data_IF_298873668212
#
_entry.id   IF_298873668212
#
_cell.length_a   1.000
_cell.length_b   1.000
_cell.length_c   1.000
_cell.angle_alpha   90.00
_cell.angle_beta   90.00
_cell.angle_gamma   90.00
#
_symmetry.space_group_name_H-M   'P 1'
#
loop_
_entity.id
_entity.type
_entity.pdbx_description
1 polymer ?
#
# COMPACT_ATOMS: atom_id res chain seq x y z
N UNK A 1 2.31 26.41 0.41
CA UNK A 1 1.33 26.59 1.12
C UNK A 1 -0.22 25.82 1.15
N UNK A 2 -0.84 25.56 -0.26
CA UNK A 2 -1.66 24.85 -0.69
C UNK A 2 -1.65 23.41 -0.38
N UNK A 3 -0.31 22.48 -0.70
CA UNK A 3 -0.08 21.18 -0.16
C UNK A 3 0.43 21.37 0.98
N UNK A 4 0.56 22.38 1.97
CA UNK A 4 0.94 21.82 3.20
C UNK A 4 -0.80 21.32 3.81
N UNK A 5 -1.44 22.76 3.60
CA UNK A 5 -2.89 23.00 3.85
C UNK A 5 -3.71 21.27 3.70
N UNK A 6 -3.55 20.65 2.25
CA UNK A 6 -4.46 19.49 1.90
C UNK A 6 -3.33 18.19 2.66
N UNK A 7 -2.41 18.40 2.66
CA UNK A 7 -1.53 17.06 3.77
C UNK A 7 -2.01 17.07 5.31
N UNK A 8 -2.39 18.16 5.74
CA UNK A 8 -2.44 17.69 7.40
C UNK A 8 -3.90 17.57 7.01
N UNK A 9 -5.12 18.03 6.56
CA UNK A 9 -6.41 18.05 6.11
C UNK A 9 -6.19 16.36 5.40
N UNK A 10 -5.60 15.66 5.38
CA UNK A 10 -5.53 14.42 4.63
C UNK A 10 -6.80 14.55 3.68
N UNK A 11 -6.52 15.52 2.85
CA UNK A 11 -7.37 15.34 1.75
C UNK A 11 -7.07 14.19 0.36
N UNK A 12 -5.59 14.14 0.18
CA UNK A 12 -5.37 13.42 -1.11
C UNK A 12 -5.92 11.57 -0.43
N UNK A 13 -5.69 11.49 0.89
CA UNK A 13 -6.32 10.24 1.27
C UNK A 13 -7.93 10.34 1.18
N UNK A 14 -8.36 11.09 1.38
CA UNK A 14 -9.99 11.48 1.44
C UNK A 14 -10.59 11.29 -0.13
N UNK A 15 -9.78 12.04 -0.89
CA UNK A 15 -9.84 12.07 -2.72
C UNK A 15 -9.90 10.39 -3.09
N UNK A 16 -8.31 9.68 -2.44
CA UNK A 16 -8.15 8.33 -2.74
C UNK A 16 -9.74 7.21 -2.42
N UNK A 17 -9.96 7.39 -1.36
CA UNK A 17 -11.06 6.64 -0.96
C UNK A 17 -12.66 7.09 -1.67
N UNK A 18 -12.64 8.31 -1.89
CA UNK A 18 -13.74 8.66 -2.58
C UNK A 18 -14.10 7.90 -4.03
N UNK A 19 -12.38 8.02 -4.97
CA UNK A 19 -12.35 7.79 -6.40
C UNK A 19 -12.31 6.12 -6.15
N UNK A 20 -11.54 5.33 -4.85
CA UNK A 20 -12.12 3.92 -5.39
C UNK A 20 -13.39 3.02 -4.99
N UNK A 21 -13.99 4.09 -3.87
CA UNK A 21 -15.90 3.71 -3.89
C UNK A 21 -15.97 4.01 -5.07
N UNK A 22 -16.26 5.41 -5.91
CA UNK A 22 -16.92 5.26 -7.07
C UNK A 22 -16.42 3.95 -8.09
N UNK A 23 -15.48 4.04 -7.95
CA UNK A 23 -14.41 3.10 -9.26
C UNK A 23 -15.17 1.91 -9.46
N UNK A 24 -15.06 1.06 -7.75
CA UNK A 24 -15.85 -0.09 -7.61
C UNK A 24 -17.11 -0.01 -7.59
N UNK A 25 -18.26 0.70 -7.42
CA UNK A 25 -19.61 0.23 -7.89
C UNK A 25 -19.41 0.75 -9.29
N UNK A 26 -19.20 1.53 -10.09
CA UNK A 26 -19.33 1.58 -11.33
C UNK A 26 -19.13 0.35 -12.08
N UNK A 27 -17.82 -0.58 -11.16
CA UNK A 27 -17.74 -2.26 -11.59
C UNK A 27 -18.59 -3.48 -11.31
N UNK A 28 -19.67 -2.70 -10.80
CA UNK A 28 -21.07 -3.50 -10.41
C UNK A 28 -20.44 -4.14 -9.00
N UNK A 29 -19.37 -3.55 -8.08
CA UNK A 29 -19.10 -4.15 -6.72
C UNK A 29 -19.57 -3.11 -5.75
N UNK A 30 -19.44 -3.68 -4.62
CA UNK A 30 -19.78 -2.82 -3.35
C UNK A 30 -18.47 -1.88 -3.13
N UNK A 31 -18.99 -0.43 -2.94
CA UNK A 31 -17.86 1.00 -2.55
C UNK A 31 -16.66 -0.02 -1.63
N UNK A 32 -17.49 -0.50 -0.54
CA UNK A 32 -16.20 -1.35 0.77
C UNK A 32 -15.93 -3.03 -0.08
N UNK A 33 -14.76 -2.86 -0.05
CA UNK A 33 -14.14 -4.39 -0.51
C UNK A 33 -14.09 -5.04 1.04
N UNK A 34 -14.66 -6.93 0.48
CA UNK A 34 -14.70 -7.47 1.67
C UNK A 34 -13.09 -8.76 1.33
N UNK A 35 -12.11 -8.64 0.73
CA UNK A 35 -10.58 -8.72 0.58
C UNK A 35 -10.14 -8.14 0.55
N UNK A 36 -8.26 -7.75 0.51
CA UNK A 36 -7.68 -7.29 0.03
C UNK A 36 -6.25 -8.14 -0.16
N UNK A 37 -5.18 -6.96 -0.70
CA UNK A 37 -3.96 -7.67 -0.86
C UNK A 37 -2.50 -6.79 0.12
N UNK A 38 -2.25 -7.29 0.80
CA UNK A 38 -1.01 -6.35 1.70
C UNK A 38 0.76 -7.04 0.73
N UNK A 39 1.07 -5.65 0.80
CA UNK A 39 2.54 -5.73 0.38
C UNK A 39 3.60 -5.15 0.75
N UNK A 40 4.69 -4.73 0.87
CA UNK A 40 5.54 -3.79 1.16
C UNK A 40 7.24 -3.35 0.06
N UNK A 41 7.04 -2.00 -0.16
CA UNK A 41 8.32 -1.87 -1.13
C UNK A 41 8.93 -0.79 -0.17
N UNK A 42 10.80 -1.23 -0.48
CA UNK A 42 11.55 -0.66 -0.09
C UNK A 42 11.74 0.47 -0.36
N UNK A 43 12.20 1.82 -0.30
CA UNK A 43 13.16 2.96 -1.66
C UNK A 43 13.63 3.49 -0.77
N UNK A 44 14.68 3.98 -1.83
CA UNK A 44 16.21 4.99 -1.12
C UNK A 44 15.40 6.40 -0.94
N UNK A 45 16.38 6.64 0.28
CA UNK A 45 15.83 8.31 0.26
C UNK A 45 17.07 9.15 0.18
N UNK A 46 17.01 10.28 -0.11
CA UNK A 46 18.38 11.38 -0.79
C UNK A 46 18.28 11.46 0.74
N UNK A 47 19.49 12.39 0.27
CA UNK A 47 20.59 13.29 1.47
C UNK A 47 19.36 14.82 1.80
N UNK A 48 18.17 14.67 1.59
CA UNK A 48 17.25 16.05 1.86
C UNK A 48 16.71 15.41 3.24
N UNK A 49 17.42 14.46 3.75
CA UNK A 49 17.05 14.13 5.47
C UNK A 49 15.35 13.86 6.05
N UNK A 50 15.16 14.00 7.22
CA UNK A 50 13.64 12.89 7.23
C UNK A 50 14.53 11.76 8.34
N UNK A 51 13.29 11.22 8.89
CA UNK A 51 13.11 9.35 9.22
C UNK A 51 13.61 8.77 8.07
N UNK A 52 14.27 7.58 8.07
CA UNK A 52 14.97 6.84 7.78
C UNK A 52 15.65 5.79 8.01
N UNK A 53 15.62 4.61 8.29
CA UNK A 53 15.95 3.35 8.29
C UNK A 53 16.60 2.27 7.34
N UNK A 54 17.01 1.18 7.92
CA UNK A 54 17.83 0.28 6.77
C UNK A 54 16.85 -1.21 6.65
N UNK A 55 16.71 -1.62 5.69
CA UNK A 55 15.86 -2.69 5.50
C UNK A 55 17.35 -3.95 5.24
N UNK A 56 17.22 -4.97 6.04
CA UNK A 56 18.17 -5.67 5.54
C UNK A 56 18.31 -6.79 4.80
N UNK A 57 16.85 -7.39 4.13
CA UNK A 57 16.60 -7.80 3.94
C UNK A 57 16.89 -7.56 2.07
N UNK A 58 15.88 -6.41 2.11
CA UNK A 58 16.34 -5.69 0.85
C UNK A 58 17.53 -5.30 0.37
N UNK A 59 18.49 -4.90 1.65
CA UNK A 59 19.78 -4.20 1.81
C UNK A 59 19.70 -2.25 0.90
N UNK A 60 18.24 -1.64 1.13
CA UNK A 60 18.14 -0.58 1.50
C UNK A 60 18.23 0.03 1.98
N UNK A 61 18.70 1.33 2.43
CA UNK A 61 18.53 2.78 3.55
C UNK A 61 17.89 3.73 2.94
N UNK A 62 16.99 4.00 3.55
CA UNK A 62 15.79 4.44 3.12
C UNK A 62 14.19 4.29 3.75
N UNK A 63 13.26 3.99 3.34
CA UNK A 63 11.83 3.92 3.83
C UNK A 63 11.11 2.98 3.17
N UNK A 64 9.91 2.38 3.80
CA UNK A 64 9.15 1.65 3.57
C UNK A 64 7.43 1.75 3.45
N UNK A 65 7.20 1.28 2.30
CA UNK A 65 6.02 1.94 1.57
C UNK A 65 5.01 0.50 2.22
N UNK A 66 4.27 0.37 3.27
CA UNK A 66 3.10 -0.88 3.02
C UNK A 66 1.79 -0.25 2.15
N UNK A 67 0.96 -1.58 1.16
CA UNK A 67 0.22 -0.91 0.93
C UNK A 67 -0.50 -1.78 0.92
N UNK A 68 -1.82 -1.54 1.05
CA UNK A 68 -3.27 -2.63 0.85
C UNK A 68 -3.92 -2.05 -0.39
N UNK A 69 -4.13 -2.98 -1.22
CA UNK A 69 -4.99 -2.69 -2.31
C UNK A 69 -6.38 -3.60 -2.44
N UNK A 70 -7.45 -3.69 -3.23
CA UNK A 70 -8.25 -4.46 -3.51
C UNK A 70 -8.04 -5.71 -4.42
N UNK A 71 -8.77 -6.55 -4.31
CA UNK A 71 -8.44 -7.88 -5.54
C UNK A 71 -8.22 -7.10 -6.85
N UNK A 72 -8.56 -5.97 -7.47
CA UNK A 72 -8.48 -5.60 -8.49
C UNK A 72 -7.15 -4.30 -9.09
N UNK A 73 -6.56 -4.41 -7.72
CA UNK A 73 -5.66 -3.69 -7.54
C UNK A 73 -5.79 -2.07 -7.55
N UNK A 74 -6.86 -1.26 -6.83
CA UNK A 74 -7.24 -0.24 -6.08
C UNK A 74 -6.85 -0.53 -5.25
N UNK A 75 -6.14 0.89 -4.67
CA UNK A 75 -5.17 1.17 -3.53
C UNK A 75 -6.61 1.68 -2.37
N UNK A 76 -6.12 0.85 -1.28
CA UNK A 76 -7.19 1.09 -0.22
C UNK A 76 -6.55 2.59 0.63
N UNK A 77 -5.14 1.45 1.08
CA UNK A 77 -4.15 2.35 2.06
C UNK A 77 -2.75 1.89 1.61
N UNK A 78 -2.11 2.95 1.79
CA UNK A 78 -0.29 3.65 1.78
C UNK A 78 0.26 4.15 2.93
N UNK A 79 0.87 3.22 3.48
CA UNK A 79 1.28 3.94 4.73
C UNK A 79 2.83 3.86 4.96
N UNK A 80 3.89 5.14 4.41
CA UNK A 80 4.84 5.12 4.90
C UNK A 80 5.68 4.97 6.17
N UNK A 81 6.78 5.02 6.57
CA UNK A 81 8.22 4.47 7.63
C UNK A 81 9.14 4.16 6.94
N UNK A 82 10.11 4.02 7.92
CA UNK A 82 11.22 3.81 8.04
C UNK A 82 11.37 2.41 7.71
N UNK A 83 12.73 1.97 6.56
CA UNK A 83 12.35 1.10 6.29
C UNK A 83 12.81 -0.16 7.45
N UNK A 84 13.59 -0.04 8.19
CA UNK A 84 14.07 -0.81 9.72
C UNK A 84 12.52 -1.46 9.65
N UNK A 85 11.72 -0.88 9.97
CA UNK A 85 10.29 -1.50 10.65
C UNK A 85 10.16 -2.77 9.34
N UNK A 86 9.75 -4.25 10.27
CA UNK A 86 9.29 -4.97 9.60
C UNK A 86 7.82 -5.40 9.09
N UNK A 87 7.85 -6.14 7.91
CA UNK A 87 6.50 -6.64 7.41
C UNK A 87 5.26 -6.64 7.89
N UNK A 88 5.98 -7.51 9.25
CA UNK A 88 4.95 -7.74 9.96
C UNK A 88 4.28 -6.80 10.77
N UNK A 89 5.24 -5.94 11.51
CA UNK A 89 5.10 -4.75 12.67
C UNK A 89 3.77 -3.68 11.90
N UNK A 90 4.50 -3.42 10.51
CA UNK A 90 4.26 -2.59 9.56
C UNK A 90 2.67 -2.90 9.07
N UNK A 91 1.98 -4.12 8.59
CA UNK A 91 1.33 -4.69 7.98
C UNK A 91 0.24 -4.88 9.50
N UNK A 92 0.52 -5.48 10.37
CA UNK A 92 -0.55 -5.36 11.72
C UNK A 92 -0.86 -3.85 11.58
N UNK A 93 -0.45 -2.61 11.64
CA UNK A 93 -0.78 -1.61 11.80
C UNK A 93 -1.51 -1.24 10.98
N UNK A 94 -1.33 -1.20 9.73
CA UNK A 94 -2.27 -1.30 8.55
C UNK A 94 -3.59 -1.79 8.57
N UNK A 95 -3.36 -3.22 8.76
CA UNK A 95 -4.90 -3.68 9.15
C UNK A 95 -5.16 -3.54 10.23
N UNK A 96 -4.85 -2.58 11.15
CA UNK A 96 -6.00 -2.15 12.03
C UNK A 96 -6.61 -0.76 11.61
N UNK A 97 -5.75 0.01 11.16
CA UNK A 97 -6.18 0.92 10.68
C UNK A 97 -7.30 0.80 9.31
N UNK A 98 -6.99 -0.55 8.68
CA UNK A 98 -7.65 -0.65 7.74
C UNK A 98 -9.24 -1.11 8.16
N UNK A 99 -9.84 -1.81 9.39
CA UNK A 99 -10.58 -1.68 10.14
C UNK A 99 -11.67 -0.57 10.29
N UNK A 100 -10.83 0.60 10.75
CA UNK A 100 -12.00 1.85 10.39
C UNK A 100 -12.35 2.23 8.97
N UNK A 101 -11.78 2.03 8.20
CA UNK A 101 -12.29 2.68 6.79
C UNK A 101 -12.59 1.80 5.80
N UNK A 102 -12.93 0.39 6.25
CA UNK A 102 -13.11 -0.99 5.19
C UNK A 102 -13.64 -1.57 6.48
N UNK A 103 -14.37 -1.74 6.98
CA UNK A 103 -15.04 -2.83 8.03
C UNK A 103 -15.48 -4.15 7.80
N UNK A 104 -15.75 -4.22 6.31
CA UNK A 104 -15.94 -5.18 5.45
C UNK A 104 -14.71 -6.53 4.89
N UNK A 105 -13.82 -5.88 5.33
CA UNK A 105 -12.60 -6.71 4.57
C UNK A 105 -12.39 -8.19 5.67
N UNK A 106 -12.76 -8.89 5.23
CA UNK A 106 -12.42 -10.21 6.49
C UNK A 106 -11.17 -10.92 5.77
N UNK A 107 -10.83 -11.07 4.87
CA UNK A 107 -9.56 -11.79 4.23
C UNK A 107 -8.41 -10.53 3.43
N UNK A 108 -7.46 -11.21 3.86
CA UNK A 108 -6.07 -10.41 3.34
C UNK A 108 -4.75 -11.38 2.70
N UNK A 109 -4.44 -11.06 1.55
CA UNK A 109 -2.98 -11.94 1.12
C UNK A 109 -1.83 -11.36 1.54
N UNK A 110 -1.20 -11.73 1.77
CA UNK A 110 0.01 -11.50 2.06
C UNK A 110 1.47 -12.37 1.96
N UNK A 111 2.75 -12.11 1.75
CA UNK A 111 3.75 -12.48 1.54
C UNK A 111 3.98 -13.41 2.73
N UNK A 112 4.83 -14.05 3.06
CA UNK A 112 5.72 -14.89 4.31
C UNK A 112 6.00 -13.97 5.47
N UNK A 113 6.40 -12.79 5.03
CA UNK A 113 6.95 -11.67 5.85
C UNK A 113 5.97 -11.07 6.94
N UNK A 114 4.92 -11.13 6.69
CA UNK A 114 3.31 -11.01 7.16
C UNK A 114 2.82 -12.40 7.82
N UNK A 115 3.58 -13.61 8.44
CA UNK A 115 3.59 -14.86 8.67
C UNK A 115 3.83 -14.92 10.16
N UNK A 116 2.81 -13.99 11.02
CA UNK A 116 3.03 -13.41 13.07
C UNK A 116 2.10 -13.20 13.57
N UNK A 117 1.76 -14.13 14.02
CA UNK A 117 1.05 -13.96 15.25
C UNK A 117 0.55 -12.43 15.46
N UNK A 118 1.44 -11.67 15.39
CA UNK A 118 0.73 -10.56 16.20
C UNK A 118 0.12 -9.87 14.21
N UNK A 119 0.21 -10.02 13.61
CA UNK A 119 -0.71 -9.90 12.31
C UNK A 119 -2.00 -10.46 12.30
N UNK A 120 -1.99 -11.42 13.00
CA UNK A 120 -3.53 -12.19 12.73
C UNK A 120 -4.30 -11.59 14.02
N UNK A 121 -3.86 -11.40 15.67
CA UNK A 121 -3.90 -11.03 16.62
C UNK A 121 -4.53 -9.35 16.43
N UNK A 122 -3.74 -8.79 15.70
CA UNK A 122 -3.78 -7.35 15.87
C UNK A 122 -5.36 -6.98 15.03
N UNK A 123 -6.45 -7.76 14.58
CA UNK A 123 -7.20 -7.85 13.97
C UNK A 123 -8.47 -8.78 13.86
N UNK A 124 -9.28 -8.70 13.58
CA UNK A 124 -10.13 -10.33 12.81
C UNK A 124 -10.36 -10.20 11.59
N UNK A 125 -9.04 -9.49 10.82
CA UNK A 125 -8.96 -10.20 9.36
C UNK A 125 -8.12 -11.79 9.16
N UNK A 126 -9.05 -12.46 8.23
CA UNK A 126 -8.01 -13.57 8.26
C UNK A 126 -7.03 -13.49 7.34
N UNK A 127 -5.97 -13.45 7.59
CA UNK A 127 -4.53 -13.66 6.69
C UNK A 127 -3.92 -14.92 6.20
N UNK A 128 -4.26 -14.88 4.68
CA UNK A 128 -3.85 -16.34 4.44
C UNK A 128 -2.43 -15.97 3.74
N UNK A 129 -1.47 -16.36 4.13
CA UNK A 129 -0.25 -16.54 3.57
C UNK A 129 0.04 -17.10 2.06
N UNK A 130 0.71 -16.20 0.93
CA UNK A 130 0.47 -16.36 -0.51
C UNK A 130 2.66 -17.10 -0.68
N UNK A 131 2.73 -18.35 -0.57
CA UNK A 131 4.39 -18.59 -0.72
C UNK A 131 4.35 -18.79 -2.02
N UNK A 132 5.51 -19.55 -2.68
CA UNK A 132 6.06 -20.37 -3.90
C UNK A 132 5.58 -21.50 -3.33
N UNK A 133 5.52 -22.55 -3.98
CA UNK A 133 5.69 -24.03 -4.38
C UNK A 133 6.57 -24.17 -4.29
N UNK A 134 7.29 -25.38 -2.51
CA UNK A 134 8.51 -25.90 -2.35
C UNK A 134 9.07 -26.25 -3.79
N UNK A 135 9.85 -26.46 -4.64
CA UNK A 135 10.79 -26.77 -5.38
C UNK A 135 10.76 -25.93 -7.22
N UNK A 136 10.07 -25.55 -6.62
CA UNK A 136 9.74 -24.25 -8.09
C UNK A 136 10.78 -23.18 -7.77
N UNK A 137 11.33 -23.33 -8.96
CA UNK A 137 12.93 -22.70 -9.30
C UNK A 137 12.36 -21.44 -10.75
N UNK A 138 12.82 -20.68 -10.34
CA UNK A 138 12.62 -19.12 -11.55
C UNK A 138 11.25 -18.12 -10.76
N UNK A 139 11.05 -17.32 -12.05
CA UNK A 139 10.19 -15.94 -11.77
C UNK A 139 8.62 -17.07 -11.73
N UNK A 140 7.92 -17.03 -10.63
CA UNK A 140 6.24 -17.70 -10.51
C UNK A 140 5.56 -16.28 -10.41
N UNK A 141 4.32 -16.06 -11.20
CA UNK A 141 3.39 -15.00 -10.80
C UNK A 141 2.35 -15.83 -9.71
N UNK A 142 2.89 -15.26 -8.23
CA UNK A 142 1.89 -15.91 -7.45
C UNK A 142 0.64 -15.41 -7.79
N UNK A 143 -0.82 -16.36 -7.41
CA UNK A 143 -2.28 -15.54 -7.28
C UNK A 143 -2.29 -14.46 -6.52
N UNK A 144 -3.45 -13.79 -7.09
CA UNK A 144 -3.02 -12.54 -6.14
C UNK A 144 -2.49 -11.52 -5.82
N UNK A 145 -1.23 -11.98 -5.44
CA UNK A 145 0.15 -11.02 -5.03
C UNK A 145 0.55 -10.23 -5.95
N UNK A 146 0.54 -10.74 -7.19
CA UNK A 146 1.15 -9.59 -8.53
C UNK A 146 0.11 -8.48 -8.85
N UNK A 147 -1.03 -8.02 -8.13
CA UNK A 147 -1.50 -6.89 -7.72
C UNK A 147 -1.52 -6.37 -7.26
N UNK A 148 -0.91 -6.04 -6.23
CA UNK A 148 -0.13 -5.11 -5.19
C UNK A 148 1.34 -4.88 -5.85
N UNK A 149 1.66 -6.33 -6.01
CA UNK A 149 3.54 -5.63 -7.13
C UNK A 149 2.75 -4.72 -7.95
N UNK A 150 1.73 -4.59 -9.19
CA UNK A 150 1.65 -4.22 -10.25
C UNK A 150 1.20 -2.74 -9.69
N UNK A 151 0.83 -2.61 -8.79
CA UNK A 151 0.40 -1.05 -8.08
C UNK A 151 1.57 -0.09 -7.65
N UNK A 152 2.51 -0.96 -7.08
CA UNK A 152 3.81 -0.82 -6.57
C UNK A 152 4.44 -0.20 -7.84
N UNK A 153 4.39 -0.92 -9.33
CA UNK A 153 4.96 -0.13 -10.30
C UNK A 153 4.55 0.65 -10.96
N UNK A 154 3.30 0.69 -10.98
CA UNK A 154 2.67 2.13 -11.58
C UNK A 154 2.77 3.37 -10.97
N UNK A 155 3.06 3.73 -9.37
CA UNK A 155 3.18 4.59 -8.66
C UNK A 155 4.45 5.07 -8.99
N UNK A 156 5.48 4.44 -9.05
CA UNK A 156 6.95 4.22 -8.93
C UNK A 156 6.89 4.79 -10.81
N UNK A 157 5.93 4.97 -11.75
CA UNK A 157 6.64 5.36 -12.96
C UNK A 157 6.31 7.00 -12.40
N UNK A 158 5.63 7.68 -11.82
CA UNK A 158 6.13 9.10 -10.84
C UNK A 158 7.48 9.15 -10.59
N UNK A 159 8.24 9.85 -11.24
CA UNK A 159 9.66 10.18 -11.00
C UNK A 159 9.99 10.62 -10.05
N UNK A 160 8.92 11.69 -9.03
CA UNK A 160 8.78 12.16 -7.59
C UNK A 160 8.86 10.44 -6.35
N UNK A 161 8.48 9.42 -7.24
CA UNK A 161 8.20 8.69 -6.18
C UNK A 161 9.18 7.28 -6.29
N UNK A 162 10.38 7.35 -7.09
CA UNK A 162 10.83 6.33 -7.52
C UNK A 162 11.98 6.42 -6.62
N UNK A 163 12.52 7.66 -5.77
CA UNK A 163 13.49 7.67 -4.74
C UNK A 163 11.99 8.24 -3.27
N UNK A 164 12.15 8.04 -2.26
CA UNK A 164 11.78 8.95 -1.15
C UNK A 164 12.53 10.55 -1.14
N UNK A 165 12.24 11.51 -1.49
CA UNK A 165 12.50 12.74 -1.54
C UNK A 165 12.32 13.72 -0.04
N UNK A 166 10.78 13.19 0.23
CA UNK A 166 10.39 13.75 1.32
C UNK A 166 10.81 14.41 2.49
N UNK A 167 10.92 15.15 3.45
CA UNK A 167 11.15 15.57 4.72
C UNK A 167 10.60 14.71 5.82
N UNK A 168 9.57 14.65 5.47
CA UNK A 168 8.86 13.89 6.64
C UNK A 168 7.92 13.17 5.50
N UNK A 169 7.42 11.74 6.82
CA UNK A 169 6.21 10.77 6.38
C UNK A 169 5.18 10.95 6.10
N UNK A 170 4.70 12.44 7.07
CA UNK A 170 3.49 12.45 6.26
C UNK A 170 3.33 13.38 4.73
N UNK A 171 4.39 13.92 4.40
CA UNK A 171 4.16 14.80 2.76
C UNK A 171 4.89 13.11 1.98
N UNK A 172 5.36 12.45 2.40
CA UNK A 172 5.66 11.11 1.47
C UNK A 172 4.23 10.29 1.50
N UNK A 173 3.49 10.03 2.07
CA UNK A 173 1.93 9.52 2.62
C UNK A 173 1.42 10.33 1.35
N UNK A 174 1.39 11.62 1.53
CA UNK A 174 0.19 12.47 0.61
C UNK A 174 0.86 12.53 -0.07
N UNK A 175 2.00 12.53 -1.01
CA UNK A 175 2.47 12.28 -2.61
C UNK A 175 1.93 10.87 -2.81
N UNK A 176 2.28 9.91 -1.96
CA UNK A 176 1.43 8.48 -2.23
C UNK A 176 0.17 8.76 -2.72
N UNK A 177 -0.16 9.17 -1.84
CA UNK A 177 -2.07 9.18 -2.39
C UNK A 177 -2.49 9.96 -3.46
N UNK A 178 -2.02 10.96 -3.26
CA UNK A 178 -1.76 11.98 -4.79
C UNK A 178 -1.60 10.87 -6.07
N UNK A 179 -0.67 10.27 -6.20
CA UNK A 179 -0.47 9.46 -7.12
C UNK A 179 -1.41 8.07 -7.42
N UNK A 180 -1.46 7.88 -6.34
CA UNK A 180 -3.09 6.99 -6.06
C UNK A 180 -4.14 7.06 -6.53
N UNK A 181 -5.02 8.39 -6.51
CA UNK A 181 -5.55 9.56 -6.62
C UNK A 181 -5.80 9.68 -8.23
N UNK A 182 -4.48 9.67 -8.79
CA UNK A 182 -4.14 10.22 -10.24
C UNK A 182 -4.22 8.73 -10.82
N UNK A 183 -3.94 7.58 -10.46
CA UNK A 183 -3.86 6.12 -10.89
C UNK A 183 -5.86 6.12 -11.21
N UNK A 184 -5.97 6.23 -10.05
CA UNK A 184 -7.96 5.89 -9.77
C UNK A 184 -8.50 6.60 -11.02
N UNK A 185 -8.42 8.23 -10.74
CA UNK A 185 -8.94 9.20 -11.87
C UNK A 185 -8.57 8.63 -13.36
N UNK A 186 -7.17 7.82 -13.80
CA UNK A 186 -7.10 7.21 -15.09
C UNK A 186 -8.07 5.91 -15.24
N UNK A 187 -8.09 5.44 -14.38
CA UNK A 187 -8.68 4.26 -14.73
C UNK A 187 -10.34 4.59 -14.86
N UNK A 188 -10.96 5.59 -14.37
CA UNK A 188 -12.02 6.74 -14.33
C UNK A 188 -12.17 6.68 -15.97
N UNK A 189 -11.12 7.49 -16.57
CA UNK A 189 -11.24 8.08 -17.52
C UNK A 189 -10.98 7.27 -18.94
N UNK A 190 -10.34 5.94 -18.23
CA UNK A 190 -10.67 4.55 -19.39
C UNK A 190 -11.73 3.39 -19.90
N UNK A 191 -12.50 4.23 -19.25
CA UNK A 191 -14.07 3.12 -19.40
C UNK A 191 -14.90 4.23 -18.96
N UNK A 192 -14.78 5.14 -19.31
CA UNK A 192 -15.81 5.99 -19.89
C UNK A 192 -16.07 6.06 -21.58
#
# INVERSE_FOLDING_TARGET
RWFARFRDECLFERINHALVALDRERAGRDASPSAAIIDSQSVKTTESGGPRGYDAGKKIKGRKRHALVDTDGRPLLVEPHTADVQDRDGGGALLQISRGLFPFIEKVWADGGYNHHRVTEATSITVEIVSKIAGQSGFVVLPRRWVVERFFAWINRNRRLAKDVEATLKSAAAFLYAAAAMLMLRRLARSA
#
